data_IF_233204909719
#
_entry.id   IF_233204909719
#
_cell.length_a   1.000
_cell.length_b   1.000
_cell.length_c   1.000
_cell.angle_alpha   90.00
_cell.angle_beta   90.00
_cell.angle_gamma   90.00
#
_symmetry.space_group_name_H-M   'P 1'
#
loop_
_entity.id
_entity.type
_entity.pdbx_description
1 polymer ?
#
# COMPACT_ATOMS: atom_id res chain seq x y z
N UNK A 1 1.84 4.83 -18.50
CA UNK A 1 0.64 5.28 -18.68
C UNK A 1 0.02 6.02 -17.50
N UNK A 2 -0.21 7.37 -17.84
CA UNK A 2 0.61 8.65 -16.55
C UNK A 2 -1.33 9.27 -15.82
N UNK A 3 -1.89 9.39 -14.96
CA UNK A 3 -3.03 10.28 -15.09
C UNK A 3 -2.54 12.19 -15.24
N UNK A 4 -3.37 12.29 -16.05
CA UNK A 4 -3.23 13.87 -16.77
C UNK A 4 -4.20 14.23 -16.42
N UNK A 5 -4.66 15.75 -15.53
CA UNK A 5 -5.46 16.52 -15.47
C UNK A 5 -5.80 17.41 -16.08
N UNK A 6 -6.59 18.04 -16.75
CA UNK A 6 -7.17 19.03 -17.73
C UNK A 6 -8.26 19.02 -17.54
N UNK A 7 -7.87 20.95 -17.34
CA UNK A 7 -8.98 21.80 -16.54
C UNK A 7 -9.71 22.60 -18.16
N UNK A 8 -11.19 22.76 -18.35
CA UNK A 8 -11.65 23.36 -19.24
C UNK A 8 -12.28 24.17 -18.77
N UNK A 9 -11.92 25.45 -19.72
CA UNK A 9 -12.27 26.46 -19.40
C UNK A 9 -13.72 27.16 -19.35
N UNK A 10 -14.13 26.72 -20.81
CA UNK A 10 -15.28 27.51 -21.30
C UNK A 10 -16.65 27.67 -21.15
N UNK A 11 -16.78 27.26 -20.05
CA UNK A 11 -18.43 27.83 -19.51
C UNK A 11 -18.47 28.34 -18.61
N UNK A 12 -17.49 28.78 -17.67
CA UNK A 12 -16.82 30.11 -16.98
C UNK A 12 -17.60 31.39 -17.04
N UNK A 13 -18.93 31.69 -16.93
CA UNK A 13 -19.76 32.98 -16.71
C UNK A 13 -19.08 34.41 -16.38
N UNK A 14 -18.39 34.10 -15.34
CA UNK A 14 -17.73 35.17 -14.62
C UNK A 14 -16.06 35.29 -14.41
N UNK A 15 -15.54 36.48 -14.08
CA UNK A 15 -14.14 36.28 -13.42
C UNK A 15 -13.68 36.10 -12.02
N UNK A 16 -14.53 35.48 -11.14
CA UNK A 16 -14.27 34.96 -10.23
C UNK A 16 -13.84 33.79 -10.40
N UNK A 17 -12.89 33.39 -10.07
CA UNK A 17 -11.65 32.23 -9.97
C UNK A 17 -12.55 31.27 -9.05
N UNK A 18 -13.13 30.73 -8.84
CA UNK A 18 -14.14 29.31 -8.16
C UNK A 18 -12.46 28.47 -8.07
N UNK A 19 -11.63 28.59 -7.47
CA UNK A 19 -10.59 28.13 -6.87
C UNK A 19 -11.05 26.73 -6.81
N UNK A 20 -10.48 25.44 -7.64
CA UNK A 20 -10.11 24.08 -7.41
C UNK A 20 -9.20 24.52 -6.54
N UNK A 21 -9.12 24.37 -5.32
CA UNK A 21 -7.93 24.13 -4.30
C UNK A 21 -8.31 23.50 -3.32
N UNK A 22 -7.44 22.95 -2.75
CA UNK A 22 -7.53 21.79 -1.26
C UNK A 22 -7.56 20.53 -2.44
N UNK A 23 -7.67 20.13 -3.93
CA UNK A 23 -7.78 18.57 -4.05
C UNK A 23 -6.33 18.00 -3.54
N UNK A 24 -6.86 16.81 -2.49
CA UNK A 24 -5.61 16.07 -2.52
C UNK A 24 -5.34 14.69 -3.31
N UNK A 25 -4.58 13.91 -3.72
CA UNK A 25 -4.23 12.55 -3.85
C UNK A 25 -4.30 11.96 -2.78
N UNK A 26 -5.19 11.12 -2.23
CA UNK A 26 -4.64 10.44 -1.05
C UNK A 26 -4.62 8.79 -1.98
N UNK A 27 -3.34 8.06 -1.06
CA UNK A 27 -3.31 6.77 -1.50
C UNK A 27 -3.97 6.33 -0.09
N UNK A 28 -4.90 5.21 -0.30
CA UNK A 28 -5.02 4.39 1.27
C UNK A 28 -4.01 3.53 0.88
N UNK A 29 -2.65 3.75 1.65
CA UNK A 29 -2.05 2.47 1.68
C UNK A 29 -1.96 2.12 3.25
N UNK A 30 -2.27 0.68 2.67
CA UNK A 30 -2.50 -0.29 3.75
C UNK A 30 -1.06 -0.22 4.47
N UNK A 31 -0.70 -0.33 5.66
CA UNK A 31 0.15 -0.33 6.40
C UNK A 31 1.14 -1.76 6.22
N UNK A 32 2.31 -1.55 5.83
CA UNK A 32 3.44 -2.53 5.80
C UNK A 32 3.50 -3.64 6.68
N UNK A 33 3.52 -4.72 6.39
CA UNK A 33 3.55 -6.06 7.71
C UNK A 33 2.12 -6.29 7.84
N UNK A 34 0.75 -5.40 7.30
CA UNK A 34 -0.59 -5.90 7.59
C UNK A 34 -0.90 -6.69 5.83
N UNK A 35 -0.53 -8.08 5.69
CA UNK A 35 -0.87 -8.77 4.65
C UNK A 35 -2.08 -9.22 4.83
N UNK A 36 -3.11 -9.08 5.82
CA UNK A 36 -4.77 -9.85 6.18
C UNK A 36 -5.13 -8.77 5.55
N UNK A 37 -5.25 -7.63 5.77
CA UNK A 37 -5.70 -6.05 5.75
C UNK A 37 -6.88 -6.16 6.86
N UNK A 38 -6.52 -6.48 8.44
CA UNK A 38 -7.30 -7.04 9.93
C UNK A 38 -7.10 -5.41 10.48
N UNK A 39 -5.72 -5.23 10.22
CA UNK A 39 -4.97 -3.54 10.89
C UNK A 39 -4.91 -4.66 12.01
N UNK A 40 -4.25 -5.38 12.32
CA UNK A 40 -3.49 -6.00 13.57
C UNK A 40 -2.45 -6.74 13.03
N UNK A 41 -1.30 -6.57 14.05
CA UNK A 41 0.05 -7.69 13.34
C UNK A 41 -0.02 -8.57 14.22
N UNK A 42 0.13 -9.90 13.15
CA UNK A 42 -0.16 -10.85 13.85
C UNK A 42 0.54 -12.48 13.39
N UNK A 43 -0.09 -13.45 13.76
CA UNK A 43 0.02 -14.79 13.31
C UNK A 43 -0.18 -15.20 11.82
N UNK A 44 -1.56 -14.57 11.41
CA UNK A 44 -2.34 -14.34 10.14
C UNK A 44 -1.45 -14.12 9.10
N UNK A 45 -0.66 -12.95 9.67
CA UNK A 45 0.34 -11.79 8.52
C UNK A 45 0.94 -12.61 8.18
N UNK A 46 2.33 -13.36 9.42
CA UNK A 46 3.14 -14.69 8.89
C UNK A 46 2.81 -15.69 8.07
N UNK A 47 1.40 -16.33 8.57
CA UNK A 47 0.93 -17.09 7.65
C UNK A 47 0.67 -16.39 6.27
N UNK A 48 0.25 -15.43 5.23
CA UNK A 48 -0.08 -15.28 4.36
C UNK A 48 1.55 -14.95 3.59
N UNK A 49 2.17 -14.34 4.84
CA UNK A 49 3.61 -14.20 4.27
C UNK A 49 4.66 -15.06 3.42
N UNK A 50 4.16 -16.57 4.78
CA UNK A 50 4.67 -17.91 4.28
C UNK A 50 4.00 -18.40 2.95
N UNK A 51 2.85 -18.51 2.84
CA UNK A 51 2.29 -18.40 1.53
C UNK A 51 2.71 -18.04 0.44
N UNK A 52 2.97 -17.20 0.37
CA UNK A 52 3.96 -15.73 -1.11
C UNK A 52 5.10 -16.84 -1.24
N UNK A 53 5.96 -16.97 0.38
CA UNK A 53 7.47 -17.51 -0.11
C UNK A 53 7.46 -19.15 -0.23
N UNK A 54 6.24 -19.58 -0.26
CA UNK A 54 6.42 -21.07 -0.83
C UNK A 54 5.78 -20.91 -2.35
N UNK A 55 4.88 -19.68 -3.03
CA UNK A 55 4.78 -19.66 -4.09
C UNK A 55 2.95 -20.03 -3.86
N UNK A 56 2.63 -20.08 -3.51
CA UNK A 56 1.04 -21.15 -2.71
C UNK A 56 0.17 -19.51 -3.12
N UNK A 57 0.39 -18.43 -2.94
CA UNK A 57 0.02 -17.27 -3.55
C UNK A 57 0.84 -16.09 -3.68
N UNK A 58 0.52 -15.98 -5.03
CA UNK A 58 1.04 -14.94 -5.88
C UNK A 58 0.12 -13.90 -5.95
N UNK A 59 1.24 -12.71 -4.92
CA UNK A 59 0.95 -11.14 -4.29
C UNK A 59 0.38 -10.30 -5.86
N UNK A 60 -0.35 -9.69 -5.43
CA UNK A 60 -0.97 -8.34 -6.69
C UNK A 60 0.56 -7.58 -5.96
N UNK A 61 0.32 -6.04 -7.07
CA UNK A 61 0.92 -4.91 -6.42
C UNK A 61 0.54 -4.24 -5.42
N UNK A 62 -0.60 -4.25 -4.43
CA UNK A 62 -0.60 -3.90 -3.14
C UNK A 62 0.27 -4.79 -1.98
N UNK A 63 -0.26 -6.09 -2.07
CA UNK A 63 0.20 -7.44 -1.13
C UNK A 63 2.38 -7.30 -1.54
N UNK A 64 2.42 -7.52 -2.64
CA UNK A 64 3.95 -7.60 -3.34
C UNK A 64 4.70 -6.17 -2.60
N UNK A 65 3.99 -5.01 -2.05
CA UNK A 65 4.46 -3.30 -1.41
C UNK A 65 4.20 -3.82 0.19
N UNK A 66 3.77 -4.65 0.28
CA UNK A 66 2.80 -4.62 1.62
C UNK A 66 3.75 -5.80 1.87
N UNK A 67 4.39 -6.78 1.82
CA UNK A 67 4.84 -8.28 2.18
C UNK A 67 6.61 -7.54 1.66
N UNK A 68 6.68 -6.46 1.48
CA UNK A 68 8.47 -6.26 1.63
C UNK A 68 8.64 -5.37 2.90
N UNK A 69 9.18 -5.89 3.74
CA UNK A 69 8.83 -5.59 5.35
C UNK A 69 10.04 -4.23 5.35
N UNK A 70 11.15 -5.17 4.99
CA UNK A 70 12.77 -4.31 4.93
C UNK A 70 12.41 -3.17 3.91
N UNK A 71 11.92 -3.17 2.58
CA UNK A 71 11.51 -2.08 1.35
C UNK A 71 13.06 -2.46 0.37
N UNK A 72 13.07 -3.51 0.64
CA UNK A 72 14.43 -3.74 -0.45
C UNK A 72 14.03 -4.01 -1.82
N UNK A 73 12.90 -4.37 -1.64
CA UNK A 73 12.51 -4.75 -3.08
C UNK A 73 11.88 -6.16 -3.65
N UNK A 74 11.66 -6.67 -2.65
CA UNK A 74 12.03 -8.47 -2.63
C UNK A 74 11.61 -8.95 -1.14
N UNK A 75 10.40 -9.33 -1.78
CA UNK A 75 9.96 -10.13 -0.69
C UNK A 75 10.44 -11.69 -0.29
N UNK A 76 10.63 -11.72 0.71
CA UNK A 76 11.91 -12.68 1.26
C UNK A 76 11.77 -13.15 2.53
N UNK A 77 12.72 -14.22 3.12
CA UNK A 77 12.37 -14.46 4.61
C UNK A 77 13.31 -13.23 5.62
N UNK A 78 13.88 -12.28 5.13
CA UNK A 78 14.15 -11.16 5.88
C UNK A 78 13.17 -10.51 6.26
N UNK A 79 12.14 -10.46 5.42
CA UNK A 79 10.87 -9.78 5.93
C UNK A 79 10.09 -10.76 6.74
N UNK A 80 9.97 -11.97 6.72
CA UNK A 80 9.68 -12.94 7.45
C UNK A 80 9.84 -12.82 9.17
N UNK A 81 11.19 -12.35 9.47
CA UNK A 81 12.19 -13.28 10.28
C UNK A 81 11.72 -11.10 11.12
N UNK A 82 11.78 -10.48 9.99
CA UNK A 82 11.58 -8.88 10.64
C UNK A 82 9.91 -8.74 11.30
N UNK A 83 8.56 -8.82 10.72
CA UNK A 83 7.55 -9.83 10.91
C UNK A 83 7.50 -10.09 12.61
N UNK A 84 8.16 -11.57 12.46
CA UNK A 84 8.48 -12.33 13.56
C UNK A 84 8.74 -11.44 14.58
N UNK A 85 9.80 -10.60 14.57
CA UNK A 85 10.84 -9.90 15.78
C UNK A 85 9.65 -8.53 16.08
N UNK A 86 8.56 -8.17 14.81
CA UNK A 86 8.00 -7.33 15.51
C UNK A 86 7.18 -7.64 16.41
N UNK A 87 6.25 -8.99 16.09
CA UNK A 87 5.08 -9.53 16.69
C UNK A 87 5.30 -10.07 18.02
N UNK A 88 7.13 -10.43 18.24
CA UNK A 88 7.54 -11.05 19.60
C UNK A 88 7.63 -9.81 19.82
N UNK A 89 7.93 -8.73 19.81
CA UNK A 89 8.39 -7.40 20.43
C UNK A 89 7.15 -6.94 20.66
N UNK A 90 6.17 -6.68 20.63
CA UNK A 90 4.82 -6.16 20.68
C UNK A 90 3.88 -6.74 21.23
#
# INVERSE_FOLDING_TARGET
SGIYFNWEMADAGNNWYWAIDNVKIQSQTTPIGDLNYDGDYDVFDLLTLVEILVGLLSPDSMLGHVSDINQDGETNFTDLILLLNYIMTH
#
